data_IF_795450702084
#
_entry.id   IF_795450702084
#
_cell.length_a   1.000
_cell.length_b   1.000
_cell.length_c   1.000
_cell.angle_alpha   90.00
_cell.angle_beta   90.00
_cell.angle_gamma   90.00
#
_symmetry.space_group_name_H-M   'P 1'
#
loop_
_entity.id
_entity.type
_entity.pdbx_description
1 polymer ?
#
# COMPACT_ATOMS: atom_id res chain seq x y z
N UNK A 1 -14.98 51.57 -22.33
CA UNK A 1 -14.17 49.97 -22.48
C UNK A 1 -13.26 49.84 -21.50
N UNK A 2 -13.23 49.09 -20.70
CA UNK A 2 -11.76 49.22 -20.19
C UNK A 2 -10.82 48.57 -20.99
N UNK A 3 -9.49 49.33 -20.84
CA UNK A 3 -8.42 49.39 -22.00
C UNK A 3 -7.65 47.86 -21.61
N UNK A 4 -7.29 47.33 -23.00
CA UNK A 4 -7.17 45.10 -22.98
C UNK A 4 -5.42 46.01 -22.28
N UNK A 5 -5.09 45.61 -21.14
CA UNK A 5 -3.70 45.33 -21.20
C UNK A 5 -3.18 44.47 -21.58
N UNK A 6 -2.00 44.75 -22.83
CA UNK A 6 -1.70 43.63 -23.64
C UNK A 6 -0.02 43.46 -22.47
N UNK A 7 0.43 42.37 -22.95
CA UNK A 7 1.73 41.63 -21.65
C UNK A 7 3.05 41.50 -23.46
N UNK A 8 3.89 41.52 -23.35
CA UNK A 8 5.30 40.67 -24.30
C UNK A 8 5.10 39.37 -23.84
N UNK A 9 5.38 38.60 -24.69
CA UNK A 9 5.38 36.82 -24.38
C UNK A 9 5.93 37.01 -23.05
N UNK A 10 7.17 37.43 -23.07
CA UNK A 10 8.28 37.27 -21.63
C UNK A 10 7.58 37.61 -20.04
N UNK A 11 7.04 38.85 -20.29
CA UNK A 11 5.99 39.51 -18.84
C UNK A 11 4.22 38.18 -19.04
N UNK A 12 3.96 37.73 -19.87
CA UNK A 12 3.01 37.11 -19.83
C UNK A 12 3.38 36.16 -18.84
N UNK A 13 4.42 34.88 -19.44
CA UNK A 13 4.97 33.49 -19.16
C UNK A 13 5.52 34.26 -17.78
N UNK A 14 6.00 35.00 -17.53
CA UNK A 14 6.76 35.76 -15.76
C UNK A 14 5.62 35.77 -14.84
N UNK A 15 4.19 36.08 -15.32
CA UNK A 15 2.94 35.95 -14.93
C UNK A 15 2.09 35.21 -14.31
N UNK A 16 2.48 33.79 -15.31
CA UNK A 16 1.96 32.70 -15.27
C UNK A 16 2.94 31.93 -14.87
N UNK A 17 4.08 31.95 -14.50
CA UNK A 17 4.66 31.39 -13.69
C UNK A 17 5.52 30.31 -15.26
N UNK A 18 5.25 30.23 -15.96
CA UNK A 18 5.87 29.20 -17.22
C UNK A 18 6.72 29.65 -18.05
N UNK A 19 7.52 29.14 -18.98
CA UNK A 19 8.38 29.54 -20.23
C UNK A 19 8.08 29.95 -21.57
N UNK A 20 8.89 31.27 -22.03
CA UNK A 20 8.46 31.73 -23.39
C UNK A 20 8.42 30.58 -24.39
N UNK A 21 9.39 29.71 -24.37
CA UNK A 21 9.29 28.45 -24.95
C UNK A 21 7.79 27.46 -25.12
N UNK A 22 7.41 27.23 -23.72
CA UNK A 22 5.85 26.67 -22.82
C UNK A 22 4.82 27.21 -24.24
N UNK A 23 4.72 28.69 -24.32
CA UNK A 23 3.93 29.40 -25.15
C UNK A 23 4.25 29.06 -26.46
N UNK A 24 5.20 29.06 -27.31
CA UNK A 24 5.57 29.01 -28.35
C UNK A 24 5.31 27.92 -28.84
N UNK A 25 5.12 26.71 -27.72
CA UNK A 25 4.71 25.02 -28.08
C UNK A 25 3.86 24.84 -27.77
N UNK A 26 2.77 25.65 -27.46
CA UNK A 26 1.13 25.61 -27.26
C UNK A 26 0.85 26.44 -28.82
N UNK A 27 1.57 27.27 -28.71
CA UNK A 27 1.42 28.03 -30.17
C UNK A 27 1.55 27.24 -31.47
N UNK A 28 2.31 26.53 -30.97
CA UNK A 28 2.89 25.34 -32.56
C UNK A 28 1.83 23.90 -32.55
N UNK A 29 0.91 23.97 -31.64
CA UNK A 29 0.25 23.00 -31.38
C UNK A 29 -0.92 23.28 -31.53
N UNK A 30 -1.29 24.82 -31.64
CA UNK A 30 -2.50 25.16 -31.76
C UNK A 30 -3.73 24.79 -30.48
N UNK A 31 -3.01 25.55 -29.29
CA UNK A 31 -3.84 25.28 -28.07
C UNK A 31 -4.19 26.87 -27.61
N UNK A 32 -2.69 27.67 -27.75
CA UNK A 32 -3.17 28.82 -26.74
C UNK A 32 -2.37 29.35 -27.83
N UNK A 33 -2.66 31.04 -28.27
CA UNK A 33 -2.51 32.02 -29.66
C UNK A 33 -2.07 33.20 -28.30
N UNK A 34 -1.43 34.02 -29.04
CA UNK A 34 -1.24 35.52 -28.59
C UNK A 34 -2.14 35.92 -29.31
N UNK A 35 -3.16 37.21 -28.48
CA UNK A 35 -4.56 37.54 -28.74
C UNK A 35 -3.70 38.32 -30.25
N UNK A 36 -2.87 39.19 -29.77
CA UNK A 36 -2.01 39.80 -31.32
C UNK A 36 -0.88 39.89 -31.47
N UNK A 37 -0.02 39.32 -32.68
CA UNK A 37 1.38 39.63 -33.35
C UNK A 37 1.23 40.93 -34.03
N UNK A 38 2.27 41.82 -33.58
CA UNK A 38 2.75 42.99 -33.93
C UNK A 38 3.61 42.76 -35.33
N UNK A 39 3.61 43.94 -36.00
CA UNK A 39 4.25 43.88 -37.24
C UNK A 39 5.57 43.84 -37.18
N UNK A 40 6.33 43.53 -36.07
CA UNK A 40 7.77 43.03 -35.80
C UNK A 40 7.74 42.14 -36.04
N UNK A 41 6.57 40.96 -35.80
CA UNK A 41 6.64 39.75 -35.39
C UNK A 41 6.85 39.21 -33.63
N UNK A 42 6.73 40.18 -33.16
CA UNK A 42 6.72 40.13 -31.89
C UNK A 42 4.95 40.28 -31.22
N UNK A 43 4.62 38.94 -30.60
CA UNK A 43 3.27 38.77 -30.03
C UNK A 43 3.28 38.97 -28.55
N UNK A 44 1.69 39.52 -28.64
CA UNK A 44 0.94 39.81 -27.34
C UNK A 44 0.16 39.28 -26.88
N UNK A 45 0.33 39.18 -25.24
CA UNK A 45 -1.07 38.33 -24.70
C UNK A 45 -1.70 39.54 -23.91
N UNK A 46 -3.46 39.25 -23.91
CA UNK A 46 -3.92 40.14 -22.79
C UNK A 46 -3.82 39.59 -21.82
N UNK A 47 -4.34 40.43 -20.45
CA UNK A 47 -4.57 39.77 -19.27
C UNK A 47 -5.65 39.01 -19.34
N UNK A 48 -6.91 38.73 -20.03
CA UNK A 48 -8.06 38.18 -20.35
C UNK A 48 -7.45 36.97 -20.54
N UNK A 49 -6.63 36.60 -21.33
CA UNK A 49 -5.90 35.08 -21.65
C UNK A 49 -5.55 34.51 -20.30
N UNK A 50 -4.71 34.83 -19.05
CA UNK A 50 -4.75 34.56 -18.35
C UNK A 50 -5.43 33.25 -17.51
N UNK A 51 -6.79 33.46 -17.78
CA UNK A 51 -8.04 32.32 -17.31
C UNK A 51 -7.92 30.71 -18.18
N UNK A 52 -7.67 31.33 -19.41
CA UNK A 52 -7.79 29.92 -20.42
C UNK A 52 -6.24 29.25 -20.13
N UNK A 53 -5.12 30.13 -20.25
CA UNK A 53 -3.67 29.34 -19.70
C UNK A 53 -3.40 28.47 -18.78
N UNK A 54 -4.09 29.34 -17.74
CA UNK A 54 -4.43 28.77 -16.24
C UNK A 54 -5.11 27.36 -16.16
N UNK A 55 -6.22 27.06 -16.77
CA UNK A 55 -6.91 26.20 -17.53
C UNK A 55 -6.08 24.99 -18.19
N UNK A 56 -5.42 25.23 -19.02
CA UNK A 56 -5.02 24.17 -20.14
C UNK A 56 -3.66 23.82 -19.15
N UNK A 57 -2.80 24.65 -18.58
CA UNK A 57 -1.51 24.32 -17.80
C UNK A 57 -2.08 23.68 -16.67
N UNK A 58 -3.82 23.62 -15.68
CA UNK A 58 -4.09 23.02 -14.71
C UNK A 58 -4.66 21.32 -15.33
N UNK A 59 -5.30 21.54 -16.06
CA UNK A 59 -5.76 20.23 -17.05
C UNK A 59 -4.48 19.27 -17.24
N UNK A 60 -3.21 19.76 -17.93
CA UNK A 60 -1.75 19.43 -18.17
C UNK A 60 -1.18 18.81 -16.76
N UNK A 61 -1.87 19.59 -15.89
CA UNK A 61 -0.80 18.82 -14.73
C UNK A 61 -1.69 17.63 -14.05
N UNK A 62 -2.69 17.69 -14.45
CA UNK A 62 -3.87 16.24 -14.15
C UNK A 62 -3.54 14.76 -14.92
N UNK A 63 -2.61 15.37 -16.06
CA UNK A 63 -2.07 14.36 -16.51
C UNK A 63 -3.01 14.38 -18.08
N UNK A 64 -3.95 15.26 -18.25
CA UNK A 64 -4.74 15.04 -19.21
C UNK A 64 -3.92 15.50 -20.50
N UNK A 65 -3.98 14.59 -21.50
CA UNK A 65 -3.59 14.45 -22.99
C UNK A 65 -3.50 16.17 -23.91
N UNK A 66 -2.81 16.90 -24.21
CA UNK A 66 -2.77 18.22 -24.91
C UNK A 66 -3.79 17.65 -26.29
N UNK A 67 -3.63 16.87 -26.76
CA UNK A 67 -4.75 16.86 -27.60
C UNK A 67 -6.02 17.06 -27.18
N UNK A 68 -6.55 16.29 -25.97
CA UNK A 68 -7.95 16.58 -25.51
C UNK A 68 -8.26 18.00 -25.12
N UNK A 69 -6.76 18.45 -24.35
CA UNK A 69 -7.46 19.68 -24.00
C UNK A 69 -7.35 20.93 -25.42
N UNK A 70 -6.71 20.70 -26.21
CA UNK A 70 -6.95 21.70 -27.45
C UNK A 70 -8.34 20.72 -28.19
N UNK A 71 -8.66 19.80 -28.14
CA UNK A 71 -10.34 19.67 -28.21
C UNK A 71 -11.36 20.25 -28.02
N UNK A 72 -11.21 20.48 -26.58
CA UNK A 72 -11.63 21.00 -25.72
C UNK A 72 -11.92 22.45 -25.57
N UNK A 73 -10.38 23.55 -25.47
CA UNK A 73 -10.67 24.70 -26.35
C UNK A 73 -10.94 25.40 -27.49
N UNK A 74 -10.60 24.55 -28.29
CA UNK A 74 -11.34 24.54 -30.09
C UNK A 74 -13.09 24.37 -30.17
N UNK A 75 -13.48 23.82 -28.83
CA UNK A 75 -14.79 23.79 -29.67
C UNK A 75 -15.70 24.52 -28.48
N UNK A 76 -15.48 25.38 -27.78
CA UNK A 76 -16.06 25.54 -26.48
C UNK A 76 -17.37 24.90 -26.16
N UNK A 77 -17.44 23.89 -25.83
CA UNK A 77 -18.47 23.03 -25.74
C UNK A 77 -18.35 22.95 -24.20
N UNK A 78 -19.17 23.72 -23.74
CA UNK A 78 -19.58 22.97 -22.13
C UNK A 78 -19.94 21.77 -21.72
N UNK A 79 -20.54 21.20 -22.34
CA UNK A 79 -21.07 19.90 -22.21
C UNK A 79 -19.38 18.91 -22.19
N UNK A 80 -18.77 18.80 -23.18
CA UNK A 80 -17.42 18.44 -23.59
C UNK A 80 -16.64 18.52 -22.31
N UNK A 81 -16.01 19.82 -21.63
CA UNK A 81 -15.57 20.49 -20.30
C UNK A 81 -16.12 19.80 -19.29
N UNK A 82 -17.38 19.50 -19.09
CA UNK A 82 -17.76 19.30 -17.69
C UNK A 82 -17.97 17.46 -17.59
N UNK A 83 -18.02 16.94 -18.70
CA UNK A 83 -17.33 15.62 -18.81
C UNK A 83 -16.25 15.35 -18.40
N UNK A 84 -15.12 16.19 -18.86
CA UNK A 84 -13.72 15.60 -19.14
C UNK A 84 -13.45 16.31 -17.22
N UNK A 85 -13.87 16.90 -16.49
CA UNK A 85 -14.30 17.51 -15.41
C UNK A 85 -14.26 16.51 -14.54
N UNK A 86 -15.51 15.89 -14.72
CA UNK A 86 -16.35 14.93 -14.21
C UNK A 86 -15.09 13.62 -13.68
N UNK A 87 -14.69 13.00 -15.13
CA UNK A 87 -13.60 11.88 -15.61
C UNK A 87 -12.55 12.38 -14.66
N UNK A 88 -12.48 13.66 -14.62
CA UNK A 88 -10.65 14.07 -13.94
C UNK A 88 -11.09 14.08 -12.28
N UNK A 89 -12.30 14.65 -11.63
CA UNK A 89 -12.40 14.48 -10.38
C UNK A 89 -12.76 12.94 -9.94
N UNK A 90 -13.29 11.85 -10.55
CA UNK A 90 -13.28 10.22 -10.64
C UNK A 90 -11.72 9.99 -10.11
N UNK A 91 -10.91 10.18 -11.22
CA UNK A 91 -9.95 9.67 -11.26
C UNK A 91 -8.79 9.96 -9.71
N UNK A 92 -9.26 11.19 -9.68
CA UNK A 92 -8.32 11.94 -8.56
C UNK A 92 -9.09 11.38 -7.27
N UNK A 93 -10.38 11.16 -6.99
CA UNK A 93 -10.98 10.63 -6.10
C UNK A 93 -10.87 8.80 -5.76
N UNK A 94 -10.23 8.32 -6.69
CA UNK A 94 -9.56 7.08 -6.95
C UNK A 94 -8.08 7.16 -6.29
N UNK A 95 -7.34 8.20 -6.99
CA UNK A 95 -6.10 8.38 -6.59
C UNK A 95 -5.70 8.54 -4.81
N UNK A 96 -7.08 9.13 -4.43
CA UNK A 96 -7.10 9.64 -3.28
C UNK A 96 -7.37 8.75 -2.30
N UNK A 97 -8.13 8.09 -2.30
CA UNK A 97 -8.36 6.46 -1.74
C UNK A 97 -7.30 5.60 -1.95
N UNK A 98 -6.38 6.05 -2.93
CA UNK A 98 -5.38 4.45 -3.00
C UNK A 98 -4.05 5.25 -2.22
N UNK A 99 -3.72 6.51 -1.79
CA UNK A 99 -3.03 7.39 -1.63
C UNK A 99 -3.62 6.98 0.24
N UNK A 100 -4.73 7.33 0.53
CA UNK A 100 -4.85 6.88 2.05
C UNK A 100 -4.58 5.66 2.48
N UNK A 101 -4.85 4.82 1.40
CA UNK A 101 -4.70 3.27 1.97
C UNK A 101 -3.53 2.78 2.05
N UNK A 102 -2.30 4.04 1.10
CA UNK A 102 -1.16 3.08 1.49
C UNK A 102 -0.31 3.91 2.44
N UNK A 103 -0.82 5.00 3.00
CA UNK A 103 -0.47 5.91 4.16
C UNK A 103 -0.86 4.92 5.71
N UNK A 104 -2.48 4.67 5.51
CA UNK A 104 -2.66 3.93 6.27
C UNK A 104 -1.60 2.53 6.54
N UNK A 105 -1.60 1.26 5.29
CA UNK A 105 -0.28 1.07 5.61
C UNK A 105 1.02 1.36 6.03
N UNK A 106 1.78 2.05 5.66
CA UNK A 106 2.43 2.56 6.20
C UNK A 106 3.02 2.86 7.72
N UNK A 107 1.65 3.93 7.97
CA UNK A 107 1.56 3.87 10.04
C UNK A 107 1.12 2.66 10.22
N UNK A 108 0.86 1.45 9.86
CA UNK A 108 0.95 0.09 10.41
C UNK A 108 2.33 -0.74 10.43
N UNK A 109 2.97 -0.63 9.44
CA UNK A 109 4.54 -0.95 9.24
C UNK A 109 5.10 -0.27 10.50
N UNK A 110 4.85 0.78 10.49
CA UNK A 110 6.12 1.89 11.41
C UNK A 110 5.37 1.55 12.87
N UNK A 111 4.30 1.26 13.14
CA UNK A 111 3.95 1.20 15.13
C UNK A 111 4.21 -0.58 15.12
N UNK A 112 4.41 -1.66 14.05
CA UNK A 112 4.77 -2.39 14.31
C UNK A 112 6.23 -2.90 14.45
N UNK A 113 6.65 -1.99 13.67
CA UNK A 113 8.61 -1.68 14.09
C UNK A 113 8.75 -1.11 15.12
N UNK A 114 8.14 -0.38 15.65
CA UNK A 114 8.48 0.58 16.98
C UNK A 114 7.96 -0.28 18.07
N UNK A 115 7.04 -1.12 18.20
CA UNK A 115 6.93 -2.03 18.86
C UNK A 115 7.60 -3.26 19.05
N UNK A 116 8.38 -4.01 18.09
CA UNK A 116 8.85 -5.19 17.80
C UNK A 116 10.47 -4.55 18.21
N UNK A 117 10.59 -3.22 18.15
CA UNK A 117 12.39 -2.65 18.83
C UNK A 117 12.46 -2.10 20.33
N UNK A 118 11.29 -2.70 20.80
CA UNK A 118 11.17 -1.87 21.97
C UNK A 118 10.81 -3.71 22.75
N UNK A 119 10.24 -4.65 22.52
CA UNK A 119 9.84 -5.45 23.09
C UNK A 119 11.24 -6.46 23.02
N UNK A 120 11.57 -6.68 24.30
CA UNK A 120 12.47 -7.96 24.79
C UNK A 120 12.70 -9.61 24.14
N UNK A 121 13.41 -9.70 22.94
CA UNK A 121 14.20 -10.86 22.20
C UNK A 121 13.87 -12.06 23.48
N UNK A 122 13.00 -13.12 23.24
CA UNK A 122 12.85 -14.20 23.92
C UNK A 122 11.82 -14.10 25.73
N UNK A 123 11.71 -13.08 25.14
CA UNK A 123 10.48 -13.39 26.21
C UNK A 123 9.14 -13.61 25.78
N UNK A 124 8.42 -14.09 27.13
CA UNK A 124 7.08 -14.67 26.88
C UNK A 124 6.42 -13.53 27.71
N UNK A 125 5.59 -12.85 26.27
CA UNK A 125 4.12 -11.87 26.46
C UNK A 125 3.03 -12.33 27.16
N UNK A 126 2.16 -11.81 28.02
CA UNK A 126 0.34 -12.08 27.24
C UNK A 126 -0.13 -10.62 26.18
N UNK A 127 -0.72 -10.62 25.64
CA UNK A 127 -1.32 -10.06 24.93
C UNK A 127 -2.87 -9.71 24.28
N UNK A 128 -3.65 -8.90 24.56
CA UNK A 128 -4.77 -9.04 23.68
C UNK A 128 -5.12 -8.84 22.08
N UNK A 129 -5.18 -9.62 21.46
CA UNK A 129 -5.19 -9.56 19.94
C UNK A 129 -6.88 -9.52 19.53
N UNK A 130 -6.82 -8.33 18.30
CA UNK A 130 -7.71 -8.37 18.17
C UNK A 130 -8.17 -9.62 16.75
N UNK A 131 -9.26 -9.65 16.72
CA UNK A 131 -9.94 -10.56 15.36
C UNK A 131 -9.50 -10.96 14.33
N UNK A 132 -8.64 -11.57 13.27
CA UNK A 132 -7.97 -11.20 12.59
C UNK A 132 -8.68 -12.00 11.84
N UNK A 133 -7.93 -12.05 10.13
CA UNK A 133 -8.81 -12.63 8.77
C UNK A 133 -7.58 -13.70 7.59
N UNK A 134 -7.82 -14.53 7.32
CA UNK A 134 -6.86 -15.31 6.48
C UNK A 134 -6.89 -15.70 5.71
N UNK A 135 -6.26 -16.13 4.21
CA UNK A 135 -6.61 -17.44 3.55
C UNK A 135 -5.29 -18.49 3.72
N UNK A 136 -5.75 -19.60 3.84
CA UNK A 136 -5.24 -20.90 4.05
C UNK A 136 -4.74 -21.65 2.85
N UNK A 137 -3.72 -22.42 2.74
CA UNK A 137 -3.55 -23.47 2.37
C UNK A 137 -2.30 -24.42 2.50
N UNK A 138 -2.51 -25.53 2.16
CA UNK A 138 -1.94 -27.00 2.67
C UNK A 138 -0.69 -27.26 1.75
N UNK A 139 0.72 -27.26 2.61
CA UNK A 139 1.55 -27.78 1.99
C UNK A 139 1.77 -29.45 2.38
N UNK A 140 1.53 -29.79 1.03
CA UNK A 140 1.71 -31.73 0.99
C UNK A 140 2.71 -32.51 1.45
N UNK A 141 3.82 -31.54 1.14
CA UNK A 141 5.38 -32.25 0.77
C UNK A 141 6.31 -31.76 1.86
N UNK A 142 6.04 -29.92 2.52
CA UNK A 142 6.92 -29.24 3.14
C UNK A 142 8.05 -28.74 1.84
N UNK A 143 8.63 -29.21 0.77
CA UNK A 143 9.28 -28.89 0.21
C UNK A 143 9.51 -27.44 -0.42
N UNK A 144 10.17 -26.37 -0.39
CA UNK A 144 10.26 -25.16 -1.36
C UNK A 144 9.54 -24.73 -2.44
N UNK A 145 9.43 -25.71 -3.24
CA UNK A 145 8.53 -25.74 -4.70
C UNK A 145 7.44 -26.06 -4.70
N UNK A 146 6.46 -26.81 -3.05
CA UNK A 146 5.02 -26.96 -2.76
C UNK A 146 5.22 -26.05 -2.18
N UNK A 147 5.86 -25.04 -1.32
CA UNK A 147 5.47 -23.47 -0.15
C UNK A 147 5.73 -22.57 -1.66
N UNK A 148 6.34 -22.39 -2.22
CA UNK A 148 5.90 -21.56 -3.54
C UNK A 148 4.82 -21.18 -4.28
N UNK A 149 4.53 -22.38 -5.16
CA UNK A 149 2.89 -22.71 -5.15
C UNK A 149 1.86 -22.49 -4.51
N UNK A 150 2.16 -22.71 -3.09
CA UNK A 150 1.18 -22.15 -2.58
C UNK A 150 1.09 -20.90 -2.02
N UNK A 151 2.24 -20.29 -2.16
CA UNK A 151 2.39 -19.01 -2.45
C UNK A 151 2.04 -17.98 -3.60
N UNK A 152 2.05 -18.52 -4.57
CA UNK A 152 1.46 -18.21 -5.68
C UNK A 152 0.12 -18.20 -5.65
N UNK A 153 -0.97 -19.38 -4.62
CA UNK A 153 -2.47 -19.36 -4.84
C UNK A 153 -2.78 -18.46 -4.01
N UNK A 154 -2.26 -18.01 -3.06
CA UNK A 154 -2.55 -17.68 -1.74
C UNK A 154 -2.47 -15.78 -2.14
N UNK A 155 -1.65 -15.70 -2.99
CA UNK A 155 -1.48 -14.39 -4.03
C UNK A 155 -2.38 -14.14 -4.92
N UNK A 156 -2.35 -14.96 -5.27
CA UNK A 156 -4.02 -14.95 -6.55
C UNK A 156 -5.23 -14.68 -5.71
N UNK A 157 -5.74 -15.30 -4.91
CA UNK A 157 -6.98 -15.23 -3.73
C UNK A 157 -6.74 -13.40 -3.08
N UNK A 158 -5.71 -13.07 -2.97
CA UNK A 158 -5.28 -11.86 -2.37
C UNK A 158 -5.78 -10.72 -3.20
N UNK A 159 -4.90 -11.14 -4.72
CA UNK A 159 -4.99 -10.13 -5.98
C UNK A 159 -6.90 -9.93 -6.11
N UNK A 160 -7.19 -10.89 -6.19
CA UNK A 160 -9.01 -11.09 -6.86
C UNK A 160 -9.27 -10.50 -5.60
N UNK A 161 -8.94 -9.86 -3.99
CA UNK A 161 -9.66 -8.97 -3.39
C UNK A 161 -9.83 -7.39 -4.02
N UNK A 162 -8.94 -6.96 -4.87
CA UNK A 162 -8.30 -5.75 -5.11
C UNK A 162 -8.09 -4.80 -4.65
N UNK A 163 -7.67 -5.60 -2.88
CA UNK A 163 -7.18 -4.66 -1.91
C UNK A 163 -6.39 -4.01 -2.19
N UNK A 164 -5.88 -2.87 -2.03
CA UNK A 164 -4.29 -2.06 -2.19
C UNK A 164 -3.27 -2.16 -1.61
N UNK A 165 -3.35 -2.61 -0.23
CA UNK A 165 -1.99 -3.01 0.43
C UNK A 165 -2.00 -3.96 1.66
N UNK A 166 -1.43 -4.81 1.90
CA UNK A 166 -1.07 -5.32 3.28
C UNK A 166 -2.18 -6.61 3.50
N UNK A 167 -0.90 -7.37 3.28
CA UNK A 167 -0.63 -8.81 3.73
C UNK A 167 0.47 -9.33 4.74
N UNK A 168 0.13 -9.91 5.94
CA UNK A 168 1.46 -10.72 6.38
C UNK A 168 1.19 -12.33 6.39
N UNK A 169 2.36 -12.50 6.18
CA UNK A 169 2.80 -14.30 5.70
C UNK A 169 2.99 -14.96 7.26
N UNK A 170 2.35 -16.15 7.55
CA UNK A 170 2.51 -17.18 8.85
C UNK A 170 2.32 -18.33 8.39
N UNK A 171 2.83 -19.20 9.23
CA UNK A 171 2.72 -20.20 9.27
C UNK A 171 1.68 -20.89 10.46
N UNK A 172 0.97 -22.08 10.39
CA UNK A 172 0.38 -22.46 11.13
C UNK A 172 1.12 -23.83 11.64
N UNK A 173 1.11 -24.37 13.01
CA UNK A 173 1.88 -25.13 13.68
C UNK A 173 0.86 -25.99 14.31
N UNK A 174 0.44 -26.98 14.21
CA UNK A 174 0.13 -28.00 15.96
C UNK A 174 0.76 -28.13 17.06
N UNK A 175 0.08 -27.82 17.97
CA UNK A 175 0.32 -27.77 19.53
C UNK A 175 1.60 -28.55 19.66
N UNK A 176 1.13 -29.71 19.03
CA UNK A 176 1.72 -31.04 19.73
C UNK A 176 3.19 -31.21 18.89
N UNK A 177 3.64 -30.86 17.71
CA UNK A 177 4.56 -30.72 16.91
C UNK A 177 5.16 -29.48 18.15
N UNK A 178 5.08 -28.68 18.23
CA UNK A 178 6.21 -27.30 19.04
C UNK A 178 6.04 -28.01 20.63
N UNK A 179 4.99 -28.33 21.34
CA UNK A 179 5.11 -28.43 22.83
C UNK A 179 5.98 -30.26 23.09
N UNK A 180 6.29 -30.99 21.57
CA UNK A 180 7.08 -32.23 21.44
C UNK A 180 8.60 -32.29 21.39
N UNK A 181 8.85 -30.76 20.83
CA UNK A 181 10.05 -30.49 20.04
C UNK A 181 10.29 -31.35 18.87
N UNK A 182 9.05 -31.43 18.15
CA UNK A 182 8.96 -32.06 17.01
C UNK A 182 8.70 -30.96 15.86
N UNK A 183 9.13 -30.40 15.83
CA UNK A 183 9.21 -28.72 14.76
C UNK A 183 9.30 -29.41 13.19
N UNK A 184 8.12 -30.14 12.93
CA UNK A 184 7.93 -30.29 11.23
C UNK A 184 7.52 -29.14 10.09
N UNK A 185 8.26 -29.11 8.97
CA UNK A 185 8.10 -28.44 7.85
C UNK A 185 6.75 -27.92 8.07
N UNK A 186 6.14 -26.00 8.26
CA UNK A 186 4.68 -26.31 8.13
C UNK A 186 3.89 -26.41 7.32
N UNK A 187 3.06 -27.29 8.09
CA UNK A 187 2.03 -27.91 7.18
C UNK A 187 0.97 -26.94 6.79
N UNK A 188 0.66 -25.39 7.18
CA UNK A 188 -0.20 -25.02 6.45
C UNK A 188 0.11 -23.23 6.35
N UNK A 189 0.07 -22.44 5.43
CA UNK A 189 0.83 -21.52 4.85
C UNK A 189 -0.57 -20.54 5.06
N UNK A 190 -0.31 -19.01 5.58
CA UNK A 190 -1.37 -18.42 5.87
C UNK A 190 -1.02 -16.86 5.07
N UNK A 191 -1.88 -16.45 4.68
CA UNK A 191 -2.31 -15.09 4.11
C UNK A 191 -2.87 -14.19 5.18
N UNK A 192 -2.79 -13.26 6.17
CA UNK A 192 -3.17 -12.57 6.74
C UNK A 192 -3.78 -11.38 6.12
N UNK A 193 -4.83 -10.61 6.74
CA UNK A 193 -5.32 -9.35 5.72
C UNK A 193 -5.54 -8.57 6.58
N UNK A 194 -4.96 -7.04 6.49
CA UNK A 194 -4.86 -5.77 7.33
C UNK A 194 -6.60 -5.52 7.27
N UNK A 195 -7.45 -6.21 6.76
CA UNK A 195 -9.34 -5.22 6.77
C UNK A 195 -9.83 -7.22 6.25
N UNK A 196 -11.39 -6.71 6.89
CA UNK A 196 -11.86 -7.95 6.81
C UNK A 196 -12.63 -7.82 5.50
N UNK A 197 -12.34 -8.75 4.36
CA UNK A 197 -12.25 -8.78 2.67
C UNK A 197 -14.12 -8.71 2.68
N UNK A 198 -15.06 -8.36 1.72
CA UNK A 198 -16.37 -8.65 1.27
C UNK A 198 -16.29 -9.76 0.87
N UNK A 199 -15.55 -10.44 0.03
CA UNK A 199 -15.44 -11.95 -0.33
C UNK A 199 -15.40 -12.90 0.68
N UNK A 200 -15.93 -13.72 0.85
CA UNK A 200 -15.52 -14.40 2.35
C UNK A 200 -15.54 -15.88 1.97
N UNK A 201 -15.17 -16.47 0.48
CA UNK A 201 -15.03 -17.79 0.16
C UNK A 201 -13.88 -18.27 0.74
N UNK A 202 -13.51 -19.21 1.23
CA UNK A 202 -12.12 -19.60 1.74
C UNK A 202 -11.83 -18.76 2.69
N UNK A 203 -12.27 -17.64 3.61
CA UNK A 203 -12.07 -16.98 4.42
C UNK A 203 -11.40 -17.55 5.96
N UNK A 204 -10.86 -17.55 6.51
CA UNK A 204 -10.56 -17.99 8.20
C UNK A 204 -10.33 -16.72 9.18
N UNK A 205 -11.26 -17.28 10.41
CA UNK A 205 -10.75 -16.20 11.18
C UNK A 205 -9.76 -17.03 12.67
N UNK A 206 -8.85 -15.85 12.64
CA UNK A 206 -8.05 -15.78 14.12
C UNK A 206 -8.86 -15.37 15.21
N UNK A 207 -9.61 -15.92 16.00
CA UNK A 207 -10.04 -15.47 17.14
C UNK A 207 -10.17 -14.07 17.90
N UNK A 208 -10.78 -13.01 18.26
CA UNK A 208 -10.20 -12.19 19.58
C UNK A 208 -10.12 -12.94 20.71
N UNK A 209 -8.59 -12.69 21.57
CA UNK A 209 -8.77 -12.86 22.56
C UNK A 209 -7.37 -12.55 23.26
N UNK A 210 -7.29 -13.51 24.37
CA UNK A 210 -5.34 -13.46 25.09
C UNK A 210 -4.54 -13.79 24.52
N UNK A 211 -3.61 -14.03 24.25
CA UNK A 211 -2.52 -14.52 23.33
C UNK A 211 -1.44 -14.40 24.49
N UNK A 212 -0.58 -15.91 24.04
CA UNK A 212 0.87 -16.28 24.41
C UNK A 212 1.72 -16.00 23.38
N UNK A 213 2.97 -14.70 23.41
CA UNK A 213 3.10 -14.57 22.40
C UNK A 213 5.14 -14.24 22.84
N UNK A 214 5.62 -14.83 22.06
CA UNK A 214 6.96 -14.20 22.17
C UNK A 214 7.18 -14.06 20.91
N UNK A 215 8.55 -13.24 20.58
CA UNK A 215 9.33 -11.67 20.05
C UNK A 215 10.55 -12.73 19.94
N UNK A 216 11.06 -12.79 18.62
CA UNK A 216 12.40 -13.00 18.41
C UNK A 216 13.19 -12.41 16.94
N UNK A 217 14.59 -12.53 16.72
CA UNK A 217 14.90 -12.23 15.37
C UNK A 217 15.83 -13.12 15.58
N UNK A 218 15.69 -13.57 14.19
CA UNK A 218 17.12 -14.86 13.77
C UNK A 218 16.21 -16.18 13.06
N UNK A 219 16.99 -17.60 13.14
CA UNK A 219 16.67 -18.71 12.33
C UNK A 219 16.04 -19.49 12.67
N UNK A 220 15.77 -20.82 12.01
CA UNK A 220 14.68 -21.84 12.41
C UNK A 220 14.91 -22.75 13.78
N UNK A 221 16.48 -22.07 14.08
CA UNK A 221 16.99 -22.68 15.67
C UNK A 221 15.94 -22.30 16.81
N UNK A 222 15.43 -20.40 16.22
CA UNK A 222 15.03 -20.02 17.58
C UNK A 222 13.53 -20.41 17.82
N UNK A 223 12.60 -20.89 16.69
CA UNK A 223 11.71 -21.29 16.68
C UNK A 223 11.28 -22.64 17.50
N UNK A 224 12.21 -23.71 17.84
CA UNK A 224 12.26 -24.46 18.65
C UNK A 224 12.28 -23.87 20.31
N UNK A 225 13.55 -23.38 20.44
CA UNK A 225 13.53 -22.59 21.87
C UNK A 225 12.77 -22.11 22.07
N UNK A 226 11.97 -20.96 21.46
CA UNK A 226 11.07 -20.40 21.71
C UNK A 226 9.85 -21.39 22.05
N UNK A 227 9.47 -22.35 21.35
CA UNK A 227 8.34 -23.11 21.49
C UNK A 227 8.64 -23.60 22.63
N UNK A 228 9.91 -23.90 23.47
CA UNK A 228 10.13 -24.53 24.80
C UNK A 228 9.81 -23.25 25.99
N UNK A 229 9.85 -21.92 25.89
CA UNK A 229 9.86 -20.81 26.51
C UNK A 229 7.94 -20.71 26.81
N UNK A 230 7.74 -20.98 25.53
CA UNK A 230 6.23 -20.83 25.34
C UNK A 230 5.45 -21.83 26.54
N UNK A 231 5.97 -23.39 26.36
CA UNK A 231 5.45 -24.45 27.00
C UNK A 231 5.79 -24.06 28.71
N UNK A 232 7.00 -23.99 28.81
CA UNK A 232 7.63 -23.71 30.24
C UNK A 232 6.51 -22.76 30.61
N UNK A 233 6.54 -21.46 30.19
CA UNK A 233 5.57 -20.69 30.85
C UNK A 233 3.90 -21.50 31.27
N UNK A 234 3.27 -21.81 29.84
CA UNK A 234 1.77 -21.90 30.33
C UNK A 234 1.95 -23.24 31.33
N UNK A 235 3.22 -24.19 31.58
CA UNK A 235 3.21 -24.83 32.20
C UNK A 235 3.05 -24.33 33.78
N UNK A 236 4.08 -23.39 33.90
CA UNK A 236 4.06 -22.42 35.23
C UNK A 236 2.96 -22.13 35.88
N UNK A 237 2.56 -21.64 35.23
CA UNK A 237 1.27 -21.04 34.88
C UNK A 237 -0.02 -21.64 35.20
N UNK A 238 -0.26 -22.92 34.62
CA UNK A 238 -1.07 -23.71 34.49
C UNK A 238 -2.30 -23.08 33.36
N UNK A 239 -1.92 -22.19 32.64
CA UNK A 239 -2.52 -22.05 31.13
C UNK A 239 -2.92 -23.61 30.51
N UNK A 240 -4.21 -23.41 30.24
CA UNK A 240 -4.71 -24.24 28.40
C UNK A 240 -4.45 -23.38 27.38
N UNK A 241 -3.89 -24.27 26.64
CA UNK A 241 -3.32 -23.59 25.20
C UNK A 241 -4.20 -24.18 23.89
N UNK A 242 -4.59 -23.02 23.59
CA UNK A 242 -5.24 -23.64 21.74
C UNK A 242 -4.03 -24.75 20.93
N UNK A 243 -5.15 -25.23 20.29
CA UNK A 243 -4.58 -26.88 19.48
C UNK A 243 -3.28 -26.19 18.39
N UNK A 244 -3.36 -24.66 18.13
CA UNK A 244 -2.55 -24.25 16.77
C UNK A 244 -1.89 -22.99 17.69
N UNK A 245 -0.18 -23.33 17.09
CA UNK A 245 0.44 -22.22 17.23
C UNK A 245 0.69 -21.20 15.18
N UNK A 246 1.01 -20.02 15.83
CA UNK A 246 0.63 -19.19 14.64
C UNK A 246 1.71 -18.54 14.43
N UNK A 247 2.68 -18.94 13.75
CA UNK A 247 4.74 -18.28 13.41
C UNK A 247 4.45 -17.01 12.78
N UNK A 248 4.09 -15.71 12.74
CA UNK A 248 3.80 -14.44 11.71
C UNK A 248 5.96 -13.99 11.67
N UNK A 249 5.77 -13.43 10.29
CA UNK A 249 6.79 -12.52 9.92
C UNK A 249 6.39 -11.56 9.34
N UNK A 250 7.30 -10.48 10.69
CA UNK A 250 6.92 -9.19 10.46
C UNK A 250 7.44 -7.60 9.79
N UNK A 251 8.83 -8.44 9.63
CA UNK A 251 9.83 -7.56 8.70
C UNK A 251 11.18 -8.17 8.85
N UNK A 252 11.78 -8.13 7.53
CA UNK A 252 13.09 -8.48 7.05
C UNK A 252 14.63 -7.27 8.07
N UNK A 253 14.81 -7.36 8.50
CA UNK A 253 16.41 -6.89 8.93
C UNK A 253 16.64 -6.50 7.59
N UNK A 254 16.83 -5.62 6.86
CA UNK A 254 16.92 -5.36 5.16
C UNK A 254 18.80 -4.69 5.62
N UNK A 255 19.22 -6.35 5.73
CA UNK A 255 20.40 -6.65 5.76
C UNK A 255 21.07 -6.91 4.26
N UNK A 256 21.88 -6.60 3.41
CA UNK A 256 22.04 -7.02 2.14
C UNK A 256 23.09 -8.00 1.89
N UNK A 257 23.01 -8.61 3.59
CA UNK A 257 24.26 -9.91 3.34
C UNK A 257 23.75 -10.66 4.40
N UNK A 258 23.32 -12.16 3.20
CA UNK A 258 22.99 -13.07 3.31
C UNK A 258 22.15 -14.01 4.63
N UNK A 259 21.77 -13.38 5.56
CA UNK A 259 20.95 -14.08 6.50
C UNK A 259 20.18 -13.14 6.59
N UNK A 260 18.57 -13.91 6.17
CA UNK A 260 17.94 -13.53 6.16
C UNK A 260 16.99 -12.71 7.92
N UNK A 261 17.75 -12.02 9.27
CA UNK A 261 16.96 -11.89 10.02
C UNK A 261 15.67 -11.27 10.17
N UNK A 262 14.79 -11.96 10.02
CA UNK A 262 13.28 -11.54 10.35
C UNK A 262 12.91 -11.50 12.10
N UNK A 263 12.29 -10.32 11.78
CA UNK A 263 11.45 -10.43 13.30
C UNK A 263 10.04 -11.32 12.74
N UNK A 264 10.22 -12.37 14.15
CA UNK A 264 9.23 -13.57 13.78
C UNK A 264 8.53 -13.10 15.33
N UNK A 265 7.22 -13.71 15.31
CA UNK A 265 6.64 -13.74 16.75
C UNK A 265 5.72 -15.28 16.75
N UNK A 266 6.19 -15.87 17.53
CA UNK A 266 5.40 -17.44 17.53
C UNK A 266 4.30 -17.11 18.80
N UNK A 267 3.10 -17.31 18.86
CA UNK A 267 1.58 -16.91 18.93
C UNK A 267 1.06 -18.20 19.34
N UNK A 268 0.27 -18.17 20.55
CA UNK A 268 -0.93 -19.34 20.97
C UNK A 268 -1.92 -18.52 21.98
N UNK A 269 -3.15 -18.97 21.40
CA UNK A 269 -4.52 -18.23 22.00
C UNK A 269 -4.23 -19.41 23.80
N UNK A 270 -4.77 -18.23 24.48
CA UNK A 270 -5.35 -18.95 25.89
C UNK A 270 -6.55 -19.49 25.63
N UNK A 271 -7.05 -20.27 26.48
CA UNK A 271 -8.29 -20.81 26.31
C UNK A 271 -8.71 -20.87 27.92
N UNK A 272 -9.75 -20.03 28.03
CA UNK A 272 -10.25 -20.29 29.51
C UNK A 272 -10.93 -21.53 29.84
#
# INVERSE_FOLDING_TARGET
>A
MPQTKYLSTGEFAKIMNTTKETLFHYEEMGIFYPDHVGKNGYRYYSIHQTDSLDMIMMLRDFGVPLKEIKKSMEHADTAHLLDLYQNEIQSMEQKIQLWKSKLYWLHCQKEQLEFLTQVPEDTVITNEQKQRYYFMEHSVSGSDKDIETKYSILFEKYNDLQTPFGYIMAFRHPSLDILQDQLKPPHDILLFLNKKPAKRIGLHILPAGTYLSVYFCGDNGHSQKVGRLLKDYANKHQLKLASYFYEFYYANKISITSDLDYYTELTVQILS
#
